data_IF_444736326059
#
_entry.id   IF_444736326059
#
_cell.length_a   1.000
_cell.length_b   1.000
_cell.length_c   1.000
_cell.angle_alpha   90.00
_cell.angle_beta   90.00
_cell.angle_gamma   90.00
#
_symmetry.space_group_name_H-M   'P 1'
#
loop_
_entity.id
_entity.type
_entity.pdbx_description
1 polymer ?
#
# COMPACT_ATOMS: atom_id res chain seq x y z
N UNK A 1 3.01 -0.10 -33.54
CA UNK A 1 2.64 0.18 -32.37
C UNK A 1 1.74 -0.59 -31.48
N UNK A 2 1.97 -1.77 -30.81
CA UNK A 2 1.01 -2.63 -30.32
C UNK A 2 0.29 -1.76 -29.14
N UNK A 3 -0.88 -0.88 -29.99
CA UNK A 3 -1.75 -0.45 -29.22
C UNK A 3 -3.13 -0.88 -28.78
N UNK A 4 -3.23 -2.10 -28.63
CA UNK A 4 -4.23 -3.26 -28.53
C UNK A 4 -3.81 -4.57 -27.88
N UNK A 5 -4.67 -4.44 -27.23
CA UNK A 5 -4.09 -5.77 -25.73
C UNK A 5 -2.88 -5.70 -24.92
N UNK A 6 -2.33 -4.76 -24.53
CA UNK A 6 -1.38 -4.19 -23.48
C UNK A 6 -1.36 -5.26 -22.51
N UNK A 7 -2.60 -5.43 -21.85
CA UNK A 7 -3.09 -6.17 -20.44
C UNK A 7 -2.63 -7.56 -20.79
N UNK A 8 -3.37 -8.10 -22.14
CA UNK A 8 -2.38 -9.74 -22.30
C UNK A 8 -1.96 -9.59 -22.16
N UNK A 9 -0.78 -8.77 -23.10
CA UNK A 9 0.72 -9.37 -23.29
C UNK A 9 1.23 -9.24 -21.78
N UNK A 10 0.76 -7.84 -20.93
CA UNK A 10 1.85 -8.08 -19.59
C UNK A 10 1.34 -9.28 -19.01
N UNK A 11 -0.14 -9.67 -18.72
CA UNK A 11 -0.01 -10.62 -18.13
C UNK A 11 0.27 -12.23 -18.80
N UNK A 12 0.54 -12.49 -19.50
CA UNK A 12 1.20 -13.49 -20.50
C UNK A 12 3.24 -13.36 -20.38
N UNK A 13 3.74 -12.08 -19.65
CA UNK A 13 5.27 -12.21 -19.50
C UNK A 13 5.46 -12.58 -18.63
N UNK A 14 4.50 -12.18 -17.28
CA UNK A 14 4.17 -11.89 -15.99
C UNK A 14 4.06 -13.56 -15.44
N UNK A 15 3.62 -14.30 -16.46
CA UNK A 15 3.11 -15.51 -15.91
C UNK A 15 1.54 -15.23 -14.62
N UNK A 16 0.50 -14.68 -15.37
CA UNK A 16 0.08 -14.21 -14.08
C UNK A 16 -1.22 -15.13 -14.66
N UNK A 17 -1.98 -16.29 -14.38
CA UNK A 17 -3.25 -16.68 -14.30
C UNK A 17 -4.04 -16.40 -13.31
N UNK A 18 -4.87 -15.33 -14.22
CA UNK A 18 -5.93 -14.55 -13.41
C UNK A 18 -7.60 -15.69 -13.38
N UNK A 19 -7.54 -16.20 -11.72
CA UNK A 19 -8.68 -17.20 -12.16
C UNK A 19 -9.78 -16.40 -11.85
N UNK A 20 -10.75 -16.43 -13.08
CA UNK A 20 -11.70 -16.01 -13.36
C UNK A 20 -13.28 -16.58 -11.78
N UNK A 21 -13.45 -15.81 -10.90
CA UNK A 21 -14.71 -16.64 -10.21
C UNK A 21 -15.69 -16.08 -10.47
N UNK A 22 -16.88 -16.71 -10.67
CA UNK A 22 -18.31 -16.38 -10.82
C UNK A 22 -18.67 -16.51 -9.63
N UNK A 23 -19.25 -15.33 -8.89
CA UNK A 23 -19.97 -15.45 -7.36
C UNK A 23 -21.63 -15.29 -7.98
N UNK A 24 -22.36 -16.51 -7.67
CA UNK A 24 -23.49 -16.72 -7.99
C UNK A 24 -24.56 -16.23 -7.24
N UNK A 25 -23.95 -16.66 -5.65
CA UNK A 25 -24.74 -16.58 -4.69
C UNK A 25 -23.85 -16.15 -3.16
N UNK A 26 -24.88 -15.43 -2.42
CA UNK A 26 -24.10 -15.19 -0.75
C UNK A 26 -25.00 -15.49 -0.14
N UNK A 27 -24.02 -15.64 1.20
CA UNK A 27 -25.11 -16.25 2.77
C UNK A 27 -25.03 -15.31 3.48
N UNK A 28 -26.09 -14.55 3.89
CA UNK A 28 -25.95 -13.73 4.68
C UNK A 28 -26.51 -14.15 5.96
N UNK A 29 -25.94 -14.09 7.04
CA UNK A 29 -26.50 -14.45 8.80
C UNK A 29 -26.79 -12.66 9.20
N UNK A 30 -27.90 -12.46 9.27
CA UNK A 30 -28.85 -11.49 10.04
C UNK A 30 -28.28 -11.06 11.56
N UNK A 31 -28.50 -10.49 12.12
CA UNK A 31 -28.31 -9.96 13.91
C UNK A 31 -29.65 -10.92 14.60
N UNK A 32 -30.49 -11.13 13.91
CA UNK A 32 -31.71 -11.80 14.53
C UNK A 32 -31.83 -13.75 14.43
N UNK A 33 -30.31 -13.97 13.49
CA UNK A 33 -29.97 -15.26 13.56
C UNK A 33 -30.54 -16.11 11.80
N UNK A 34 -31.36 -15.09 11.46
CA UNK A 34 -32.02 -15.91 9.97
C UNK A 34 -31.02 -15.81 9.04
N UNK A 35 -31.26 -16.81 8.21
CA UNK A 35 -29.93 -16.93 7.19
C UNK A 35 -30.75 -16.76 5.79
N UNK A 36 -30.17 -16.20 4.94
CA UNK A 36 -30.66 -15.45 3.90
C UNK A 36 -29.87 -16.08 2.85
N UNK A 37 -29.76 -16.45 1.94
CA UNK A 37 -29.50 -17.41 0.66
C UNK A 37 -29.85 -15.95 -0.49
N UNK A 38 -28.75 -15.36 -0.79
CA UNK A 38 -29.26 -14.16 -2.10
C UNK A 38 -29.01 -15.04 -3.46
N UNK A 39 -29.94 -14.83 -4.35
CA UNK A 39 -29.17 -15.31 -5.31
C UNK A 39 -29.30 -14.50 -6.55
N UNK A 40 -29.87 -12.99 -6.48
CA UNK A 40 -30.42 -11.87 -7.54
C UNK A 40 -29.00 -11.03 -8.08
N UNK A 41 -27.83 -11.03 -9.07
CA UNK A 41 -26.93 -10.72 -9.35
C UNK A 41 -26.80 -9.01 -8.64
N UNK A 42 -27.56 -8.13 -8.62
CA UNK A 42 -27.71 -6.67 -7.76
C UNK A 42 -27.08 -7.22 -6.15
N UNK A 43 -28.08 -7.86 -5.66
CA UNK A 43 -27.92 -8.22 -4.23
C UNK A 43 -26.66 -8.94 -3.88
N UNK A 44 -26.02 -9.99 -4.55
CA UNK A 44 -25.21 -10.35 -4.36
C UNK A 44 -24.08 -9.65 -4.69
N UNK A 45 -23.83 -8.53 -5.82
CA UNK A 45 -22.80 -7.42 -6.10
C UNK A 45 -22.79 -6.72 -4.70
N UNK A 46 -23.98 -6.22 -4.04
CA UNK A 46 -24.49 -5.33 -3.43
C UNK A 46 -23.37 -5.31 -2.07
N UNK A 47 -24.16 -6.82 -1.92
CA UNK A 47 -23.72 -7.40 -0.63
C UNK A 47 -21.87 -7.88 -0.09
N UNK A 48 -21.74 -8.31 -1.78
CA UNK A 48 -19.76 -8.50 -1.50
C UNK A 48 -19.06 -7.38 -1.18
N UNK A 49 -19.74 -5.64 -2.24
CA UNK A 49 -19.04 -4.57 -1.56
C UNK A 49 -19.08 -4.64 -0.30
N UNK A 50 -19.87 -4.67 0.22
CA UNK A 50 -20.55 -4.25 1.86
C UNK A 50 -19.64 -5.37 2.54
N UNK A 51 -19.54 -6.81 2.28
CA UNK A 51 -18.79 -7.88 3.20
C UNK A 51 -16.79 -7.27 2.92
N UNK A 52 -16.63 -7.27 1.59
CA UNK A 52 -15.51 -6.62 1.38
C UNK A 52 -15.01 -5.46 2.13
N UNK A 53 -15.92 -4.78 2.20
CA UNK A 53 -15.46 -3.28 2.49
C UNK A 53 -15.81 -3.75 4.45
N UNK A 54 -16.47 -4.23 4.85
CA UNK A 54 -16.24 -4.43 6.34
C UNK A 54 -14.85 -5.17 6.58
N UNK A 55 -14.65 -6.52 5.88
CA UNK A 55 -13.31 -7.48 6.66
C UNK A 55 -12.15 -5.94 6.04
N UNK A 56 -12.11 -4.92 5.20
CA UNK A 56 -11.04 -4.07 5.07
C UNK A 56 -11.40 -2.78 5.95
N UNK A 57 -12.22 -3.17 6.85
CA UNK A 57 -12.50 -2.02 7.74
C UNK A 57 -11.51 -0.97 8.77
N UNK A 58 -10.60 -0.30 8.33
CA UNK A 58 -9.32 0.27 9.48
C UNK A 58 -9.33 -0.34 10.83
N UNK A 59 -7.95 -1.06 10.63
CA UNK A 59 -8.27 -1.72 11.89
C UNK A 59 -8.18 -0.69 13.31
N UNK A 60 -8.85 -0.87 14.00
CA UNK A 60 -9.14 -0.12 15.27
C UNK A 60 -8.22 -1.13 16.09
N UNK A 61 -6.65 -0.40 15.83
CA UNK A 61 -5.64 -0.97 16.85
C UNK A 61 -5.47 -0.59 18.27
N UNK A 62 -6.81 -0.20 19.10
CA UNK A 62 -7.27 -0.12 19.79
C UNK A 62 -6.16 0.47 21.19
N UNK A 63 -4.77 1.38 20.53
CA UNK A 63 -3.84 1.76 21.06
C UNK A 63 -3.46 2.53 22.66
N UNK A 64 -4.88 2.71 22.69
CA UNK A 64 -5.67 2.97 24.66
C UNK A 64 -6.05 1.96 25.29
N UNK A 65 -5.99 0.51 24.87
CA UNK A 65 -6.53 -0.30 25.66
C UNK A 65 -5.29 -1.65 25.49
N UNK A 66 -4.11 -1.01 25.08
CA UNK A 66 -3.49 -2.22 25.05
C UNK A 66 -2.98 -3.00 26.61
N UNK A 67 -2.45 -4.66 26.45
CA UNK A 67 -2.01 -5.08 27.55
C UNK A 67 -0.85 -4.45 28.29
N UNK A 68 -0.28 -4.64 29.34
CA UNK A 68 0.56 -4.16 30.27
C UNK A 68 1.94 -4.67 29.57
N UNK A 69 2.07 -5.82 28.97
CA UNK A 69 2.95 -6.39 28.17
C UNK A 69 3.19 -5.65 26.88
N UNK A 70 2.12 -5.00 26.01
CA UNK A 70 2.23 -4.71 24.97
C UNK A 70 3.23 -3.08 25.31
N UNK A 71 2.83 -2.54 26.35
CA UNK A 71 2.45 -0.88 26.60
C UNK A 71 3.97 -0.85 27.04
N UNK A 72 4.51 -1.29 27.89
CA UNK A 72 5.89 -1.80 28.21
C UNK A 72 6.87 -1.74 26.73
N UNK A 73 7.14 -2.78 25.64
CA UNK A 73 7.17 -2.87 24.39
C UNK A 73 7.10 -1.83 24.09
N UNK A 74 6.33 -1.05 23.62
CA UNK A 74 6.04 0.23 22.39
C UNK A 74 6.17 1.20 23.15
N UNK A 75 6.92 1.61 24.52
CA UNK A 75 7.31 2.36 25.20
C UNK A 75 8.37 3.13 24.50
N UNK A 76 8.07 4.50 24.38
CA UNK A 76 9.82 4.52 23.49
C UNK A 76 11.08 5.01 24.72
N UNK A 77 11.86 4.55 24.00
CA UNK A 77 13.22 3.97 24.61
C UNK A 77 13.50 5.44 24.89
N UNK A 78 13.95 5.39 26.32
CA UNK A 78 14.66 6.19 27.19
C UNK A 78 15.76 6.87 26.88
N UNK A 79 16.57 6.04 26.13
CA UNK A 79 18.06 6.00 25.25
C UNK A 79 18.25 7.17 24.15
N UNK A 80 16.91 6.95 23.86
CA UNK A 80 16.59 7.57 22.12
C UNK A 80 15.53 9.19 22.88
N UNK A 81 16.52 10.28 22.48
CA UNK A 81 16.42 11.78 22.59
C UNK A 81 15.20 11.57 21.77
N UNK A 82 13.95 12.27 22.25
CA UNK A 82 12.81 12.97 21.41
C UNK A 82 13.20 13.67 20.19
N UNK A 83 13.68 14.00 20.48
CA UNK A 83 14.34 15.68 19.36
C UNK A 83 15.22 15.10 18.05
N UNK A 84 15.17 13.68 17.98
CA UNK A 84 15.65 13.13 16.80
C UNK A 84 14.48 13.40 15.85
N UNK A 85 13.26 13.35 16.06
CA UNK A 85 12.24 13.17 15.58
C UNK A 85 11.40 14.52 15.15
N UNK A 86 11.94 15.49 15.70
CA UNK A 86 11.31 16.95 15.95
C UNK A 86 11.22 17.74 14.01
N UNK A 87 12.35 17.09 13.06
CA UNK A 87 12.32 17.53 11.84
C UNK A 87 11.76 16.50 10.86
N UNK A 88 11.20 15.68 11.64
CA UNK A 88 10.97 14.49 10.34
C UNK A 88 9.62 14.64 9.53
N UNK A 89 8.41 15.38 10.01
CA UNK A 89 7.52 15.82 8.66
C UNK A 89 8.00 17.14 8.08
N UNK A 90 9.00 17.61 8.23
CA UNK A 90 9.88 18.89 7.74
C UNK A 90 9.73 18.89 6.34
N UNK A 91 9.44 19.44 5.24
CA UNK A 91 10.25 19.15 3.78
C UNK A 91 11.61 19.39 3.90
N UNK A 92 11.95 18.35 2.73
CA UNK A 92 13.56 18.37 2.63
C UNK A 92 13.78 20.01 2.05
N UNK A 93 14.97 20.20 2.23
CA UNK A 93 14.93 21.83 1.63
C UNK A 93 16.12 21.54 0.51
N UNK A 94 16.33 22.59 -0.37
CA UNK A 94 16.95 22.27 -1.82
C UNK A 94 18.40 21.99 -1.32
N UNK A 95 19.33 22.78 -0.41
CA UNK A 95 20.33 22.16 -0.35
C UNK A 95 20.84 20.10 0.36
N UNK A 96 19.94 19.93 1.21
CA UNK A 96 19.70 18.57 1.34
C UNK A 96 19.47 18.05 0.23
N UNK A 97 18.13 18.26 -0.81
CA UNK A 97 17.95 17.23 -1.98
C UNK A 97 19.42 17.55 -2.97
N UNK A 98 20.39 18.72 -3.27
CA UNK A 98 21.62 18.64 -3.68
C UNK A 98 23.09 18.10 -3.37
N UNK A 99 22.71 17.58 -1.78
CA UNK A 99 23.32 16.67 -1.39
C UNK A 99 23.42 15.10 -1.39
N UNK A 100 21.90 15.26 -1.50
CA UNK A 100 21.25 13.74 -1.75
C UNK A 100 21.36 13.12 -3.44
N UNK A 101 21.39 13.50 -4.02
CA UNK A 101 21.78 13.97 -5.71
C UNK A 101 23.11 13.42 -5.34
N UNK A 102 24.35 14.21 -5.21
CA UNK A 102 25.87 13.84 -4.89
C UNK A 102 25.86 12.61 -4.06
N UNK A 103 25.54 12.16 -3.55
CA UNK A 103 26.14 11.26 -2.89
C UNK A 103 25.19 9.85 -3.31
N UNK A 104 24.22 10.06 -4.48
CA UNK A 104 23.73 8.60 -4.41
C UNK A 104 24.38 7.63 -5.82
N UNK A 105 24.18 6.88 -5.26
CA UNK A 105 25.19 5.44 -6.04
C UNK A 105 24.73 5.39 -7.55
N UNK A 106 25.78 4.93 -8.58
CA UNK A 106 25.54 5.17 -10.18
C UNK A 106 25.29 4.12 -10.47
N UNK A 107 25.50 2.74 -9.50
CA UNK A 107 25.80 1.33 -10.01
C UNK A 107 24.39 0.66 -9.42
N UNK A 108 23.98 1.69 -8.82
CA UNK A 108 22.33 0.71 -7.89
C UNK A 108 21.62 0.07 -9.46
N UNK A 109 20.83 -1.26 -9.28
CA UNK A 109 20.00 -1.52 -9.79
C UNK A 109 19.12 -0.92 -10.00
N UNK A 110 17.83 -1.00 -11.09
CA UNK A 110 17.12 -0.60 -11.49
C UNK A 110 15.84 -0.97 -10.94
N UNK A 111 15.17 -0.66 -10.16
CA UNK A 111 13.25 -1.01 -9.52
C UNK A 111 12.63 -0.85 -10.85
N UNK A 112 11.35 -1.59 -9.95
CA UNK A 112 10.13 -1.51 -10.69
C UNK A 112 9.98 -0.55 -11.75
N UNK A 113 10.64 1.02 -11.51
CA UNK A 113 10.36 1.94 -12.16
C UNK A 113 10.43 2.22 -13.53
N UNK A 114 11.85 1.15 -13.79
CA UNK A 114 12.99 0.93 -15.12
C UNK A 114 13.49 2.45 -14.41
N UNK A 115 13.87 3.36 -13.34
CA UNK A 115 14.61 5.04 -13.43
C UNK A 115 15.80 4.40 -12.72
N UNK A 116 16.54 4.61 -13.06
CA UNK A 116 17.88 4.64 -12.67
C UNK A 116 18.40 6.01 -12.09
N UNK A 117 19.45 5.65 -10.79
CA UNK A 117 19.47 6.68 -9.81
C UNK A 117 20.87 8.01 -10.86
N UNK A 118 21.12 7.83 -12.22
CA UNK A 118 22.05 8.09 -13.05
C UNK A 118 20.47 8.97 -13.45
N UNK A 119 19.68 9.24 -14.31
CA UNK A 119 18.73 9.67 -14.72
C UNK A 119 18.22 10.69 -13.63
N UNK A 120 18.11 10.63 -12.22
CA UNK A 120 17.57 11.18 -11.30
C UNK A 120 18.21 12.46 -11.32
N UNK A 121 19.91 12.34 -10.78
CA UNK A 121 20.95 12.94 -10.85
C UNK A 121 20.94 14.10 -12.20
N UNK A 122 20.72 13.49 -13.41
CA UNK A 122 20.94 14.23 -14.28
C UNK A 122 19.48 15.55 -14.61
N UNK A 123 18.23 14.90 -14.10
CA UNK A 123 16.87 15.59 -14.00
C UNK A 123 17.70 16.61 -13.07
N UNK A 124 18.12 16.64 -11.97
CA UNK A 124 18.25 17.42 -10.79
C UNK A 124 19.33 18.09 -11.04
N UNK A 125 20.42 18.34 -12.03
CA UNK A 125 21.81 18.98 -11.94
C UNK A 125 20.96 20.62 -12.84
N UNK A 126 19.76 20.16 -13.21
CA UNK A 126 19.38 21.44 -14.25
C UNK A 126 18.67 22.27 -13.67
N UNK A 127 18.73 22.58 -12.48
CA UNK A 127 17.42 23.38 -11.86
C UNK A 127 18.73 24.66 -11.39
N UNK A 128 20.13 24.28 -11.61
CA UNK A 128 21.69 25.67 -11.14
C UNK A 128 22.13 26.37 -12.80
#
# INVERSE_FOLDING_TARGET
MITKDQCKMINSILDKTYSKFNLDRIHVTTNTQEEILLNYKQEVNAEAINTFSSLFRLWNHKFKNLSEQWKEIYEPRKDIDSKIYKHLDDEPTEQEWHEMLKTMNNKSALGISNISYKLIKKAGDKNQ
#
